data_IF_474751140535
#
_entry.id   IF_474751140535
#
_cell.length_a   1.000
_cell.length_b   1.000
_cell.length_c   1.000
_cell.angle_alpha   90.00
_cell.angle_beta   90.00
_cell.angle_gamma   90.00
#
_symmetry.space_group_name_H-M   'P 1'
#
loop_
_entity.id
_entity.type
_entity.pdbx_description
1 polymer ?
#
# COMPACT_ATOMS: atom_id res chain seq x y z
N UNK A 1 2.40 -35.63 15.98
CA UNK A 1 3.45 -35.22 14.95
C UNK A 1 3.18 -33.62 15.14
N UNK A 2 4.36 -32.64 15.07
CA UNK A 2 4.25 -31.15 15.39
C UNK A 2 4.30 -31.01 13.65
N UNK A 3 3.21 -30.74 12.83
CA UNK A 3 3.20 -29.76 11.76
C UNK A 3 4.12 -28.52 11.82
N UNK A 4 4.91 -28.53 11.27
CA UNK A 4 5.22 -26.73 10.67
C UNK A 4 4.52 -26.39 9.68
N UNK A 5 3.41 -25.50 9.97
CA UNK A 5 2.87 -25.10 8.86
C UNK A 5 4.33 -24.35 8.07
N UNK A 6 4.10 -24.56 6.36
CA UNK A 6 4.45 -23.35 5.90
C UNK A 6 3.82 -22.21 5.92
N UNK A 7 4.92 -21.19 6.34
CA UNK A 7 4.23 -20.09 5.99
C UNK A 7 5.04 -18.60 4.91
N UNK A 8 4.39 -18.03 4.15
CA UNK A 8 4.78 -16.97 3.62
C UNK A 8 5.28 -16.02 4.13
N UNK A 9 7.04 -16.04 3.82
CA UNK A 9 7.47 -14.94 4.78
C UNK A 9 7.63 -13.82 3.82
N UNK A 10 7.44 -13.64 2.72
CA UNK A 10 7.04 -12.55 2.00
C UNK A 10 7.89 -12.84 0.43
N UNK A 11 8.81 -11.48 -0.14
CA UNK A 11 9.08 -11.66 -1.40
C UNK A 11 11.18 -11.72 -0.84
N UNK A 12 11.70 -12.37 -1.95
CA UNK A 12 13.14 -12.22 -1.99
C UNK A 12 13.61 -11.19 -3.05
N UNK A 13 14.76 -9.93 -2.41
CA UNK A 13 14.89 -9.20 -3.57
C UNK A 13 16.56 -9.48 -3.74
N UNK A 14 16.81 -9.37 -5.24
CA UNK A 14 17.95 -9.52 -5.79
C UNK A 14 18.44 -8.26 -6.21
N UNK A 15 19.24 -8.64 -6.57
CA UNK A 15 20.72 -7.66 -7.17
C UNK A 15 21.33 -8.26 -8.11
N UNK A 16 21.11 -8.16 -9.60
CA UNK A 16 21.62 -9.26 -10.29
C UNK A 16 21.34 -10.83 -10.19
N UNK A 17 22.51 -11.57 -10.34
CA UNK A 17 22.35 -13.06 -9.51
C UNK A 17 22.46 -13.32 -7.68
N UNK A 18 22.28 -12.26 -7.43
CA UNK A 18 22.27 -12.28 -5.64
C UNK A 18 21.25 -12.06 -4.83
N UNK A 19 20.50 -12.72 -4.00
CA UNK A 19 19.81 -12.47 -3.54
C UNK A 19 19.85 -11.64 -1.93
N UNK A 20 19.78 -10.15 -1.70
CA UNK A 20 20.49 -9.14 -1.03
C UNK A 20 19.60 -8.76 -0.07
N UNK A 21 18.30 -9.17 0.28
CA UNK A 21 17.40 -8.80 1.07
C UNK A 21 16.37 -10.17 1.27
N UNK A 22 14.82 -9.34 1.75
CA UNK A 22 13.79 -10.16 2.05
C UNK A 22 12.70 -8.69 2.49
N UNK A 23 11.46 -8.76 1.37
CA UNK A 23 10.28 -8.24 1.83
C UNK A 23 9.39 -9.09 2.71
N UNK A 24 8.60 -8.55 3.98
CA UNK A 24 8.19 -9.14 5.05
C UNK A 24 6.38 -9.20 3.99
N UNK A 25 5.58 -9.44 4.67
CA UNK A 25 4.65 -10.00 3.98
C UNK A 25 3.61 -8.01 4.00
N UNK A 26 4.03 -7.37 4.49
CA UNK A 26 3.00 -6.13 4.55
C UNK A 26 4.12 -5.05 3.50
N UNK A 27 5.15 -5.75 3.27
CA UNK A 27 6.21 -4.94 2.30
C UNK A 27 5.72 -5.46 0.64
N UNK A 28 5.85 -6.78 1.08
CA UNK A 28 5.41 -7.44 -0.37
C UNK A 28 3.99 -6.72 -0.72
N UNK A 29 3.14 -7.02 0.24
CA UNK A 29 1.44 -5.92 -0.14
C UNK A 29 2.24 -4.68 -0.81
N UNK A 30 2.99 -3.63 -0.59
CA UNK A 30 3.37 -2.61 -0.79
C UNK A 30 3.70 -2.77 -2.46
N UNK A 31 4.72 -3.80 -2.26
CA UNK A 31 5.51 -3.97 -3.77
C UNK A 31 4.06 -4.28 -4.70
N UNK A 32 2.99 -5.28 -4.37
CA UNK A 32 1.92 -5.68 -5.26
C UNK A 32 1.36 -4.63 -5.72
N UNK A 33 0.69 -3.65 -4.93
CA UNK A 33 0.29 -2.40 -4.79
C UNK A 33 1.03 -1.34 -6.49
N UNK A 34 2.09 -1.05 -5.76
CA UNK A 34 2.84 -0.47 -6.64
C UNK A 34 3.01 -0.80 -8.14
N UNK A 35 3.16 -2.10 -7.96
CA UNK A 35 3.42 -2.65 -9.20
C UNK A 35 1.66 -2.87 -10.17
N UNK A 36 0.63 -2.41 -9.50
CA UNK A 36 -0.45 -2.60 -9.62
C UNK A 36 -1.15 -4.19 -9.92
N UNK A 37 -0.35 -5.23 -9.08
CA UNK A 37 -0.76 -6.78 -9.13
C UNK A 37 -1.69 -6.66 -8.07
N UNK A 38 -1.67 -5.59 -7.39
CA UNK A 38 -2.21 -6.31 -6.16
C UNK A 38 -3.82 -6.80 -6.02
N UNK A 39 -4.93 -6.34 -6.87
CA UNK A 39 -5.75 -7.21 -6.82
C UNK A 39 -7.02 -7.01 -6.09
N UNK A 40 -6.91 -7.18 -4.98
CA UNK A 40 -7.56 -7.16 -3.41
C UNK A 40 -6.82 -8.10 -2.70
N UNK A 41 -7.28 -7.13 -1.02
CA UNK A 41 -7.32 -7.61 -0.10
C UNK A 41 -7.85 -7.41 1.28
N UNK A 42 -7.74 -8.24 2.39
CA UNK A 42 -7.82 -7.59 3.62
C UNK A 42 -7.27 -6.71 4.32
N UNK A 43 -7.41 -5.68 4.93
CA UNK A 43 -6.74 -5.02 5.51
C UNK A 43 -7.53 -4.60 6.82
N UNK A 44 -6.93 -4.79 8.18
CA UNK A 44 -6.90 -4.10 9.49
C UNK A 44 -6.50 -3.08 9.87
N UNK A 45 -7.40 -2.07 10.33
CA UNK A 45 -7.08 -0.68 10.92
C UNK A 45 -7.36 -0.20 11.87
N UNK A 46 -6.91 0.80 12.98
CA UNK A 46 -7.27 1.13 13.94
C UNK A 46 -8.36 1.73 13.63
N UNK A 47 -9.78 1.59 14.56
CA UNK A 47 -10.66 2.13 14.62
C UNK A 47 -10.30 3.98 14.94
N UNK A 48 -10.51 5.05 13.78
CA UNK A 48 -9.90 6.41 14.38
C UNK A 48 -10.68 7.27 14.77
N UNK A 49 -11.94 6.19 15.45
CA UNK A 49 -12.91 7.26 16.55
C UNK A 49 -12.31 7.08 17.87
N UNK A 50 -12.20 5.20 17.91
CA UNK A 50 -12.19 4.24 19.16
C UNK A 50 -10.84 3.75 19.22
N UNK A 51 -9.75 4.18 19.08
CA UNK A 51 -8.34 3.39 18.76
C UNK A 51 -7.95 2.32 19.28
N UNK A 52 -8.67 1.64 20.26
CA UNK A 52 -8.95 0.39 20.89
C UNK A 52 -9.57 -0.91 20.03
N UNK A 53 -9.94 -0.50 19.34
CA UNK A 53 -11.00 -1.38 18.28
C UNK A 53 -10.53 -1.51 17.07
N UNK A 54 -10.99 -2.23 16.20
CA UNK A 54 -10.22 -1.95 14.70
C UNK A 54 -11.61 -2.37 13.96
N UNK A 55 -11.42 -1.96 12.95
CA UNK A 55 -12.02 -2.26 11.35
C UNK A 55 -11.65 -2.81 10.63
N UNK A 56 -12.09 -4.00 10.38
CA UNK A 56 -11.71 -4.51 9.01
C UNK A 56 -11.86 -4.48 7.93
N UNK A 57 -11.49 -4.23 6.29
CA UNK A 57 -11.95 -3.52 5.02
C UNK A 57 -11.18 -5.13 4.14
N UNK A 58 -12.28 -5.01 3.32
CA UNK A 58 -11.77 -5.55 1.82
C UNK A 58 -11.04 -4.30 1.08
N UNK A 59 -10.56 -4.85 0.63
CA UNK A 59 -9.48 -3.14 -0.23
C UNK A 59 -9.26 -4.07 -1.57
N UNK A 60 -9.51 -2.98 -2.74
CA UNK A 60 -9.07 -3.49 -4.34
C UNK A 60 -8.23 -2.04 -4.46
N UNK A 61 -7.92 -2.09 -5.78
CA UNK A 61 -6.95 -1.58 -6.75
C UNK A 61 -8.19 -0.31 -7.60
N UNK A 62 -8.81 0.70 -6.69
CA UNK A 62 -9.36 1.37 -7.83
C UNK A 62 -8.77 2.31 -9.23
N UNK A 63 -7.18 1.96 -9.26
CA UNK A 63 -6.93 2.15 -10.71
C UNK A 63 -5.52 2.27 -10.38
N UNK A 64 -5.11 1.88 -11.65
CA UNK A 64 -3.55 1.71 -11.63
C UNK A 64 -2.11 2.75 -11.24
N UNK A 65 -1.66 2.25 -10.25
CA UNK A 65 -0.93 3.76 -9.51
C UNK A 65 -0.31 4.30 -10.92
N UNK A 66 -0.42 5.88 -10.52
CA UNK A 66 0.46 6.28 -11.49
C UNK A 66 2.27 7.16 -10.95
N UNK A 67 2.67 6.54 -11.34
CA UNK A 67 4.24 6.47 -11.07
C UNK A 67 4.71 7.70 -12.04
N UNK A 68 5.83 8.42 -11.89
CA UNK A 68 6.31 9.64 -12.50
C UNK A 68 8.12 9.72 -12.07
N UNK A 69 8.95 9.38 -12.29
CA UNK A 69 10.44 9.48 -12.70
C UNK A 69 11.28 10.65 -12.92
N UNK A 70 11.74 11.63 -12.54
CA UNK A 70 12.54 12.29 -12.91
C UNK A 70 14.07 12.75 -12.59
N UNK A 71 14.54 13.25 -13.13
CA UNK A 71 16.28 13.68 -13.12
C UNK A 71 15.92 14.69 -12.62
N UNK A 72 16.34 15.34 -11.82
CA UNK A 72 16.66 17.12 -11.57
C UNK A 72 17.57 17.46 -10.82
N UNK A 73 18.63 17.88 -11.53
CA UNK A 73 19.94 18.47 -10.77
C UNK A 73 20.88 17.10 -10.40
N UNK A 74 20.32 15.89 -11.50
CA UNK A 74 21.48 14.85 -10.78
C UNK A 74 20.83 14.02 -9.74
N UNK A 75 19.77 14.29 -9.45
CA UNK A 75 19.30 13.23 -8.02
C UNK A 75 17.54 12.97 -8.79
N UNK A 76 17.29 11.90 -8.56
CA UNK A 76 16.45 10.94 -9.13
C UNK A 76 14.95 11.82 -8.09
N UNK A 77 13.88 12.05 -8.64
CA UNK A 77 12.61 12.46 -7.66
C UNK A 77 11.60 11.01 -8.41
N UNK A 78 11.04 10.56 -7.52
CA UNK A 78 10.12 9.16 -7.41
C UNK A 78 8.54 9.80 -6.76
N UNK A 79 7.69 9.63 -8.26
CA UNK A 79 6.06 10.42 -7.34
C UNK A 79 5.44 9.47 -7.68
N UNK A 80 4.87 8.84 -6.59
CA UNK A 80 3.70 7.48 -6.84
C UNK A 80 2.58 8.32 -5.82
N UNK A 81 1.22 8.20 -6.79
CA UNK A 81 -0.22 8.03 -6.46
C UNK A 81 -0.89 7.02 -6.87
N UNK A 82 -1.10 6.54 -5.55
CA UNK A 82 -2.21 5.30 -5.63
C UNK A 82 -3.56 5.62 -5.10
N UNK A 83 -4.48 5.32 -5.92
CA UNK A 83 -5.57 5.27 -5.34
C UNK A 83 -6.52 3.98 -5.32
N UNK A 84 -7.21 3.29 -3.88
CA UNK A 84 -7.70 2.51 -3.43
C UNK A 84 -9.12 2.61 -3.38
N UNK A 85 -10.13 1.71 -3.48
CA UNK A 85 -10.98 1.65 -3.04
C UNK A 85 -11.53 0.47 -1.88
N UNK A 86 -12.20 0.74 -0.83
CA UNK A 86 -12.64 0.08 0.40
C UNK A 86 -14.14 -0.27 0.50
N UNK A 87 -13.94 -1.86 1.23
CA UNK A 87 -15.55 -1.98 1.58
C UNK A 87 -14.99 -2.02 2.95
N UNK A 88 -16.09 -1.79 3.84
CA UNK A 88 -16.29 -2.30 5.56
C UNK A 88 -16.56 -3.51 5.74
N UNK A 89 -16.01 -4.43 5.85
CA UNK A 89 -16.57 -6.24 6.17
C UNK A 89 -17.08 -6.45 7.69
N UNK A 90 -16.44 -5.63 8.75
CA UNK A 90 -16.69 -5.43 9.87
C UNK A 90 -15.98 -4.16 10.94
N UNK A 91 -16.61 -4.07 11.65
CA UNK A 91 -16.57 -2.86 12.30
C UNK A 91 -16.65 -3.37 13.81
N UNK A 92 -15.43 -3.06 15.09
CA UNK A 92 -15.22 -3.53 16.26
C UNK A 92 -16.01 -2.70 17.21
N UNK A 93 -16.38 -1.71 16.83
CA UNK A 93 -17.06 0.03 17.80
C UNK A 93 -18.43 -0.04 16.93
N UNK A 94 -19.39 0.91 17.78
CA UNK A 94 -20.40 1.30 17.48
C UNK A 94 -20.81 2.25 16.64
N UNK A 95 -19.77 2.94 16.12
CA UNK A 95 -19.18 4.23 15.20
C UNK A 95 -19.99 3.59 13.63
N UNK A 96 -21.01 4.57 13.35
CA UNK A 96 -21.33 4.62 12.09
C UNK A 96 -20.37 5.27 11.08
N UNK A 97 -19.59 4.38 10.09
CA UNK A 97 -18.53 4.90 9.46
C UNK A 97 -19.39 5.21 8.04
N UNK A 98 -20.68 5.32 7.79
CA UNK A 98 -21.52 5.46 6.81
C UNK A 98 -21.83 6.73 6.64
N UNK A 99 -21.67 7.89 7.46
CA UNK A 99 -22.15 8.98 7.41
C UNK A 99 -20.62 9.60 6.82
N UNK A 100 -20.20 11.09 6.07
CA UNK A 100 -19.52 11.70 5.51
C UNK A 100 -18.71 12.28 6.73
N UNK A 101 -18.91 12.15 7.84
CA UNK A 101 -17.90 12.91 8.83
C UNK A 101 -16.86 11.98 8.80
N UNK A 102 -17.71 10.79 9.97
CA UNK A 102 -16.61 9.17 9.99
C UNK A 102 -16.22 8.91 8.69
N UNK A 103 -16.75 8.98 8.16
CA UNK A 103 -16.08 7.99 6.79
C UNK A 103 -14.97 8.79 6.25
N UNK A 104 -14.43 9.43 5.98
CA UNK A 104 -13.38 10.36 5.96
C UNK A 104 -12.40 10.21 6.43
N UNK A 105 -12.69 10.21 7.45
CA UNK A 105 -11.57 9.36 9.14
C UNK A 105 -10.66 8.07 8.62
N UNK A 106 -11.76 7.32 8.45
CA UNK A 106 -11.63 5.94 8.02
C UNK A 106 -10.89 6.18 6.80
N UNK A 107 -11.10 7.14 5.74
CA UNK A 107 -10.45 7.08 4.54
C UNK A 107 -9.22 7.34 4.40
N UNK A 108 -9.06 8.43 5.39
CA UNK A 108 -7.73 8.50 6.08
C UNK A 108 -6.80 7.47 6.39
N UNK A 109 -7.38 6.90 7.68
CA UNK A 109 -6.02 5.80 8.43
C UNK A 109 -6.03 5.05 7.54
N UNK A 110 -7.06 3.89 6.26
CA UNK A 110 -7.15 3.47 5.43
C UNK A 110 -5.36 3.54 5.09
N UNK A 111 -5.60 4.73 3.89
CA UNK A 111 -4.70 5.48 3.11
C UNK A 111 -3.14 5.78 3.79
N UNK A 112 -2.94 5.75 5.36
CA UNK A 112 -1.91 5.74 5.75
C UNK A 112 -1.40 4.66 6.32
N UNK A 113 -2.01 3.82 6.28
CA UNK A 113 -1.67 2.00 6.63
C UNK A 113 -0.98 1.70 5.36
N UNK A 114 -1.72 2.01 4.00
CA UNK A 114 -1.41 1.26 2.83
C UNK A 114 -0.32 2.28 2.22
N UNK A 115 -0.12 3.55 2.56
CA UNK A 115 1.14 4.37 2.33
C UNK A 115 2.61 3.67 3.03
N UNK A 116 2.12 3.64 4.30
CA UNK A 116 3.64 3.33 5.17
C UNK A 116 3.69 1.85 4.44
N UNK A 117 3.06 0.92 3.89
CA UNK A 117 3.02 -0.66 3.60
C UNK A 117 4.40 -0.41 2.21
N UNK A 118 3.92 0.66 1.45
CA UNK A 118 4.92 1.35 0.68
C UNK A 118 6.00 1.77 0.51
N UNK A 119 6.09 2.91 1.32
CA UNK A 119 7.20 3.48 2.50
C UNK A 119 7.88 2.40 3.11
N UNK A 120 7.80 1.50 3.62
CA UNK A 120 8.78 0.60 4.33
C UNK A 120 9.14 -0.49 3.26
N UNK A 121 8.12 -0.41 2.49
CA UNK A 121 9.13 -1.62 1.34
C UNK A 121 10.22 -1.14 0.42
N UNK A 122 10.15 0.63 0.05
CA UNK A 122 11.09 1.43 -0.03
C UNK A 122 12.41 1.59 0.71
N UNK A 123 12.40 1.57 2.12
CA UNK A 123 12.91 1.72 2.85
C UNK A 123 13.49 0.38 3.09
N UNK A 124 13.23 -0.52 2.87
CA UNK A 124 14.20 -2.08 2.70
C UNK A 124 15.02 -1.79 1.81
N UNK A 125 14.51 -1.51 -0.04
CA UNK A 125 14.62 -1.57 -1.04
C UNK A 125 15.87 -0.72 -1.66
N UNK A 126 16.03 0.78 -1.48
CA UNK A 126 16.63 1.73 -1.48
C UNK A 126 18.03 1.62 -1.09
N UNK A 127 17.98 1.45 0.15
CA UNK A 127 19.72 1.35 0.37
C UNK A 127 20.40 0.10 -0.06
N UNK A 128 19.63 -1.39 -0.79
CA UNK A 128 20.24 -2.21 -1.22
C UNK A 128 20.71 -1.73 -2.65
N UNK A 129 19.96 -0.76 -3.16
CA UNK A 129 20.08 -0.23 -4.62
C UNK A 129 19.36 -1.14 -5.70
N UNK A 130 18.88 -1.85 -5.07
CA UNK A 130 17.51 -2.70 -5.79
C UNK A 130 16.22 -2.64 -6.28
N UNK A 131 15.74 -2.24 -7.16
CA UNK A 131 14.72 -1.31 -7.47
C UNK A 131 13.74 -2.88 -8.24
N UNK A 132 13.09 -3.27 -7.54
CA UNK A 132 12.52 -4.73 -7.38
C UNK A 132 10.94 -4.29 -7.68
N UNK A 133 10.47 -2.83 -7.97
CA UNK A 133 9.19 -2.32 -8.34
C UNK A 133 9.51 -1.85 -10.14
N UNK A 134 10.71 -1.84 -10.74
CA UNK A 134 11.08 -1.72 -11.79
C UNK A 134 10.93 -0.02 -12.14
N UNK A 135 10.79 0.78 -11.42
CA UNK A 135 10.94 2.05 -10.98
C UNK A 135 11.77 3.23 -12.29
N UNK A 136 12.78 2.35 -12.29
CA UNK A 136 14.01 3.30 -13.41
C UNK A 136 13.18 3.01 -15.00
N UNK A 137 12.22 2.02 -15.08
CA UNK A 137 11.86 1.68 -16.58
C UNK A 137 11.35 3.45 -16.76
N UNK A 138 10.71 4.24 -15.63
CA UNK A 138 10.12 5.67 -16.00
C UNK A 138 10.82 6.34 -16.69
N UNK A 139 11.82 6.48 -16.40
CA UNK A 139 12.99 7.35 -17.02
C UNK A 139 13.02 6.93 -18.74
N UNK A 140 12.74 5.73 -18.92
CA UNK A 140 12.95 5.32 -20.24
C UNK A 140 12.30 6.73 -21.73
N UNK A 141 11.27 6.92 -21.41
CA UNK A 141 9.95 8.04 -22.30
C UNK A 141 11.08 9.43 -22.67
N UNK A 142 12.25 9.38 -20.99
CA UNK A 142 12.61 10.97 -20.86
C UNK A 142 13.80 10.96 -21.63
N UNK A 143 14.93 9.86 -21.84
CA UNK A 143 15.89 9.29 -23.00
C UNK A 143 16.14 9.76 -23.94
N UNK A 144 16.94 10.21 -24.79
CA UNK A 144 17.08 10.00 -26.34
C UNK A 144 17.47 8.68 -26.54
N UNK A 145 17.59 7.62 -25.86
CA UNK A 145 18.12 6.36 -26.30
C UNK A 145 18.16 5.83 -25.26
N UNK A 146 18.34 4.19 -25.73
CA UNK A 146 18.05 2.65 -25.00
C UNK A 146 19.40 2.39 -24.32
N UNK A 147 20.63 3.16 -25.18
CA UNK A 147 22.40 3.21 -24.47
C UNK A 147 22.21 4.16 -23.35
N UNK A 148 21.21 5.40 -23.16
CA UNK A 148 21.72 6.18 -22.11
C UNK A 148 20.80 5.83 -20.84
N UNK A 149 20.13 5.02 -21.16
CA UNK A 149 19.45 4.28 -19.85
C UNK A 149 20.14 2.99 -19.33
N UNK A 150 21.00 2.61 -20.48
CA UNK A 150 21.96 1.06 -19.88
C UNK A 150 23.18 1.95 -19.07
N UNK A 151 23.91 3.29 -19.87
CA UNK A 151 24.96 4.11 -18.85
C UNK A 151 23.98 4.55 -17.20
N UNK A 152 22.81 4.62 -17.55
CA UNK A 152 22.46 5.56 -16.01
C UNK A 152 22.65 4.11 -15.14
N UNK A 153 23.50 4.79 -13.96
CA UNK A 153 24.11 4.11 -12.73
C UNK A 153 22.51 4.03 -11.39
N UNK A 154 21.62 3.30 -12.48
CA UNK A 154 20.65 2.97 -11.59
C UNK A 154 20.01 3.21 -10.06
N UNK A 155 21.21 1.85 -10.03
CA UNK A 155 20.90 1.37 -8.53
C UNK A 155 21.34 2.33 -7.89
N UNK A 156 22.57 3.13 -8.04
CA UNK A 156 22.92 4.28 -7.18
C UNK A 156 22.03 5.47 -7.39
N UNK A 157 21.60 5.85 -8.36
CA UNK A 157 20.37 6.62 -8.23
C UNK A 157 19.03 6.36 -7.56
N UNK A 158 18.31 5.27 -7.43
CA UNK A 158 18.24 4.77 -7.05
C UNK A 158 17.77 4.75 -4.89
N UNK A 159 19.03 4.54 -4.48
CA UNK A 159 19.83 5.03 -3.44
C UNK A 159 19.83 6.23 -2.77
N UNK A 160 19.70 7.07 -3.45
CA UNK A 160 19.58 8.31 -3.27
C UNK A 160 18.41 8.98 -3.48
N UNK A 161 17.01 8.16 -3.93
CA UNK A 161 15.95 9.07 -4.99
C UNK A 161 15.27 9.78 -3.52
N UNK A 162 14.72 10.81 -4.00
CA UNK A 162 13.69 11.60 -3.20
C UNK A 162 12.20 10.68 -3.41
N UNK A 163 11.76 10.35 -2.72
CA UNK A 163 10.19 9.77 -2.99
C UNK A 163 8.91 10.19 -2.04
N UNK A 164 8.20 10.80 -3.05
CA UNK A 164 7.06 11.24 -2.31
C UNK A 164 5.73 10.06 -2.74
N UNK A 165 5.05 9.24 -1.47
CA UNK A 165 3.90 8.43 -1.98
C UNK A 165 2.68 8.89 -1.55
N UNK A 166 1.90 9.27 -2.22
CA UNK A 166 0.76 9.61 -2.01
C UNK A 166 -0.95 8.50 -2.25
N UNK A 167 -1.34 8.09 -0.86
CA UNK A 167 -2.10 7.02 -1.21
C UNK A 167 -3.62 8.27 -0.68
N UNK A 168 -4.90 7.87 -1.60
CA UNK A 168 -6.16 8.18 -1.46
C UNK A 168 -7.02 6.95 -1.80
N UNK A 169 -7.65 6.85 -0.10
CA UNK A 169 -8.85 5.60 -0.20
C UNK A 169 -10.13 6.23 -0.76
N UNK A 170 -11.00 5.27 -0.86
CA UNK A 170 -12.49 5.67 -1.29
C UNK A 170 -13.14 4.45 -0.26
N UNK A 171 -14.03 4.88 0.53
CA UNK A 171 -14.72 3.80 0.96
C UNK A 171 -16.10 4.07 0.45
N UNK A 172 -16.71 2.61 -0.20
CA UNK A 172 -18.06 1.92 -1.02
C UNK A 172 -18.65 2.14 0.09
N UNK A 173 -20.22 2.97 -0.50
CA UNK A 173 -21.52 2.48 -0.02
C UNK A 173 -22.21 1.05 -0.20
N UNK A 174 -21.98 0.42 1.05
CA UNK A 174 -22.46 -0.92 0.83
C UNK A 174 -24.20 -0.53 1.03
N UNK A 175 -25.14 -1.18 -0.27
CA UNK A 175 -26.28 -0.95 -0.55
C UNK A 175 -26.94 -2.32 0.30
N UNK A 176 -26.49 -2.87 1.06
CA UNK A 176 -26.20 -4.81 1.59
C UNK A 176 -26.48 -4.54 3.11
N UNK A 177 -25.53 -3.66 3.44
CA UNK A 177 -25.34 -3.67 4.83
C UNK A 177 -26.51 -2.78 5.58
N UNK A 178 -27.58 -3.67 6.22
CA UNK A 178 -28.75 -2.60 7.13
C UNK A 178 -28.04 -2.15 8.11
N UNK A 179 -28.10 -0.74 8.29
CA UNK A 179 -27.67 0.10 9.02
C UNK A 179 -27.24 -0.62 10.51
N UNK A 180 -26.40 -0.24 10.29
CA UNK A 180 -25.46 -0.65 12.57
C UNK A 180 -26.55 -0.02 12.95
N UNK A 181 -27.49 -0.19 13.32
CA UNK A 181 -28.30 0.13 14.85
C UNK A 181 -27.23 -0.16 15.91
N UNK A 182 -27.42 0.61 16.95
CA UNK A 182 -26.76 1.05 18.31
C UNK A 182 -27.36 -0.76 19.12
N UNK A 183 -26.17 -1.19 19.39
CA UNK A 183 -26.70 -2.08 20.44
C UNK A 183 -26.85 -2.06 21.81
N UNK A 184 -28.81 -1.75 21.60
CA UNK A 184 -29.33 -1.77 22.90
C UNK A 184 -29.35 -2.39 23.84
N UNK A 185 -29.18 -2.57 24.88
CA UNK A 185 -29.20 -3.71 26.36
C UNK A 185 -29.98 -4.19 26.63
N UNK A 186 -31.39 -3.28 25.99
CA UNK A 186 -32.95 -3.43 26.36
C UNK A 186 -33.51 -5.12 25.45
N UNK A 187 -33.10 -5.09 24.26
CA UNK A 187 -33.77 -5.85 23.21
C UNK A 187 -32.80 -7.31 23.83
N UNK A 188 -31.86 -7.51 24.64
CA UNK A 188 -31.23 -8.97 25.30
C UNK A 188 -32.20 -9.80 25.87
N UNK A 189 -33.19 -9.25 26.60
CA UNK A 189 -34.59 -9.62 27.34
C UNK A 189 -35.75 -9.84 26.46
N UNK A 190 -35.65 -10.08 25.76
CA UNK A 190 -36.89 -11.15 25.43
C UNK A 190 -37.07 -12.48 24.96
#
# INVERSE_FOLDING_TARGET
>A
MVTNPAEFLGVAVFQGDKMVGVLDNKQTRGLAILEGKFGHGFFVVADPVVPQKAINLEVEEGRKPKITVDLIDGQARIAIDVFMEAEITAIGSDVNYEGEGYRQQLEEEVSKVIQQDIEDMLAVTQPLGSDVAGLGYYLRPKLGSYQELLNLNWPELYRNAETSVKVVTRVRRTGLMIKTSPDDPKERRK
#
